data_IF_362671010487
#
_entry.id   IF_362671010487
#
_cell.length_a   1.000
_cell.length_b   1.000
_cell.length_c   1.000
_cell.angle_alpha   90.00
_cell.angle_beta   90.00
_cell.angle_gamma   90.00
#
_symmetry.space_group_name_H-M   'P 1'
#
loop_
_entity.id
_entity.type
_entity.pdbx_description
1 polymer ?
#
# COMPACT_ATOMS: atom_id res chain seq x y z
N UNK A 1 43.66 -15.69 30.20
CA UNK A 1 43.10 -16.04 28.76
C UNK A 1 41.87 -16.41 28.49
N UNK A 2 40.95 -15.59 27.52
CA UNK A 2 39.73 -15.87 27.79
C UNK A 2 39.01 -16.35 26.19
N UNK A 3 39.53 -17.72 25.92
CA UNK A 3 38.92 -18.31 24.42
C UNK A 3 37.51 -17.38 23.90
N UNK A 4 37.57 -16.72 22.98
CA UNK A 4 36.45 -16.84 21.88
C UNK A 4 35.67 -18.05 21.21
N UNK A 5 34.96 -18.15 21.35
CA UNK A 5 33.68 -19.32 20.61
C UNK A 5 34.01 -19.10 18.84
N UNK A 6 35.08 -19.61 18.37
CA UNK A 6 34.55 -20.03 17.24
C UNK A 6 33.43 -20.23 16.20
N UNK A 7 32.54 -19.22 15.76
CA UNK A 7 31.79 -19.64 14.51
C UNK A 7 32.08 -20.41 13.47
N UNK A 8 31.39 -21.84 13.37
CA UNK A 8 32.00 -22.36 12.53
C UNK A 8 31.11 -21.72 11.13
N UNK A 9 31.79 -22.06 9.91
CA UNK A 9 31.14 -21.47 8.49
C UNK A 9 29.80 -23.00 8.25
N UNK A 10 28.73 -22.21 8.18
CA UNK A 10 27.79 -23.13 7.76
C UNK A 10 27.80 -23.46 6.49
N UNK A 11 28.47 -24.53 5.53
CA UNK A 11 28.61 -25.32 4.42
C UNK A 11 27.29 -26.03 4.17
N UNK A 12 26.25 -24.70 3.59
CA UNK A 12 25.25 -24.98 3.08
C UNK A 12 25.22 -23.91 1.70
N UNK A 13 26.03 -24.33 0.78
CA UNK A 13 25.91 -23.70 -0.38
C UNK A 13 26.47 -24.42 -1.81
N UNK A 14 25.99 -25.39 -1.71
CA UNK A 14 26.41 -25.89 -3.61
C UNK A 14 25.04 -26.24 -4.10
N UNK A 15 23.95 -26.31 -4.22
CA UNK A 15 22.78 -27.26 -4.52
C UNK A 15 21.46 -26.21 -4.81
N UNK A 16 22.03 -25.06 -5.29
CA UNK A 16 20.35 -24.17 -5.60
C UNK A 16 21.07 -23.43 -6.87
N UNK A 17 22.03 -23.97 -7.89
CA UNK A 17 22.52 -23.46 -8.95
C UNK A 17 21.58 -24.14 -10.00
N UNK A 18 20.24 -23.41 -10.41
CA UNK A 18 19.62 -24.25 -11.73
C UNK A 18 18.42 -23.62 -10.98
N UNK A 19 17.25 -23.24 -11.88
CA UNK A 19 16.14 -22.87 -11.93
C UNK A 19 16.22 -20.98 -11.35
N UNK A 20 16.66 -20.33 -11.57
CA UNK A 20 15.49 -18.96 -11.80
C UNK A 20 16.44 -17.53 -12.60
N UNK A 21 16.38 -18.17 -14.18
CA UNK A 21 16.70 -17.17 -15.24
C UNK A 21 15.76 -16.59 -15.37
N UNK A 22 15.58 -15.04 -14.99
CA UNK A 22 14.64 -14.71 -15.85
C UNK A 22 13.44 -14.45 -14.89
N UNK A 23 13.45 -13.84 -14.27
CA UNK A 23 12.70 -12.14 -13.78
C UNK A 23 13.18 -10.85 -12.78
N UNK A 24 14.07 -10.50 -13.46
CA UNK A 24 14.75 -9.55 -12.69
C UNK A 24 13.50 -8.51 -12.02
N UNK A 25 13.39 -7.63 -11.34
CA UNK A 25 12.72 -6.54 -10.68
C UNK A 25 11.00 -6.85 -10.40
N UNK A 26 10.64 -8.10 -10.21
CA UNK A 26 9.24 -7.80 -10.21
C UNK A 26 9.16 -7.40 -8.55
N UNK A 27 10.31 -7.68 -7.56
CA UNK A 27 9.87 -7.54 -6.29
C UNK A 27 10.18 -5.78 -5.98
N UNK A 28 11.06 -4.91 -6.33
CA UNK A 28 11.01 -3.60 -6.60
C UNK A 28 9.70 -3.12 -7.52
N UNK A 29 9.17 -3.60 -8.32
CA UNK A 29 7.97 -3.53 -8.88
C UNK A 29 7.14 -3.62 -8.39
N UNK A 30 6.64 -4.25 -7.35
CA UNK A 30 5.55 -4.79 -6.56
C UNK A 30 5.56 -3.94 -5.34
N UNK A 31 6.48 -3.47 -4.93
CA UNK A 31 7.14 -2.58 -3.84
C UNK A 31 6.38 -1.28 -4.33
N UNK A 32 6.75 -0.57 -5.16
CA UNK A 32 6.25 0.25 -6.25
C UNK A 32 5.12 0.51 -6.54
N UNK A 33 4.28 -0.54 -7.16
CA UNK A 33 3.04 -0.77 -7.84
C UNK A 33 2.29 -0.70 -6.14
N UNK A 34 2.27 -1.53 -5.19
CA UNK A 34 1.24 -1.50 -4.02
C UNK A 34 1.55 -0.17 -3.61
N UNK A 35 2.93 0.79 -3.16
CA UNK A 35 2.69 1.79 -2.54
C UNK A 35 1.84 2.92 -3.76
N UNK A 36 2.09 3.33 -4.64
CA UNK A 36 1.47 4.03 -5.75
C UNK A 36 -0.36 3.58 -5.75
N UNK A 37 -0.57 2.39 -5.93
CA UNK A 37 -2.01 2.17 -5.86
C UNK A 37 -2.43 2.37 -4.22
N UNK A 38 -1.48 2.07 -3.22
CA UNK A 38 -2.10 2.43 -1.93
C UNK A 38 -2.21 4.06 -2.11
N UNK A 39 -1.80 4.97 -2.24
CA UNK A 39 -1.50 6.07 -2.11
C UNK A 39 -2.25 7.06 -3.60
N UNK A 40 -2.55 6.51 -4.58
CA UNK A 40 -3.19 6.88 -5.91
C UNK A 40 -4.32 7.95 -5.11
N UNK A 41 -5.34 6.27 -5.16
CA UNK A 41 -6.89 6.74 -5.06
C UNK A 41 -6.95 7.95 -3.60
N UNK A 42 -6.21 7.17 -2.68
CA UNK A 42 -6.62 8.57 -1.32
C UNK A 42 -6.16 9.78 -1.99
N UNK A 43 -5.13 10.38 -2.41
CA UNK A 43 -5.33 11.27 -3.42
C UNK A 43 -6.10 12.31 -4.04
N UNK A 44 -6.55 10.67 -5.12
CA UNK A 44 -7.71 11.41 -6.06
C UNK A 44 -8.99 11.32 -5.43
N UNK A 45 -9.18 10.64 -4.47
CA UNK A 45 -10.59 10.58 -3.37
C UNK A 45 -10.57 11.76 -2.62
N UNK A 46 -9.62 12.23 -2.11
CA UNK A 46 -9.78 13.71 -1.90
C UNK A 46 -9.66 14.89 -2.54
N UNK A 47 -9.18 14.83 -3.37
CA UNK A 47 -9.21 16.34 -4.55
C UNK A 47 -10.41 16.13 -4.90
N UNK A 48 -11.07 14.85 -5.44
CA UNK A 48 -12.48 15.05 -6.11
C UNK A 48 -13.54 15.46 -5.05
N UNK A 49 -13.20 14.69 -3.84
CA UNK A 49 -14.80 15.30 -2.48
C UNK A 49 -14.43 16.81 -2.34
N UNK A 50 -13.47 17.61 -2.53
CA UNK A 50 -13.29 18.73 -2.33
C UNK A 50 -13.62 19.97 -3.69
N UNK A 51 -13.47 19.18 -4.79
CA UNK A 51 -14.24 19.68 -6.03
C UNK A 51 -15.48 19.31 -5.75
N UNK A 52 -16.19 18.53 -5.67
CA UNK A 52 -17.73 18.67 -5.35
C UNK A 52 -17.98 19.30 -4.04
N UNK A 53 -17.60 19.85 -3.13
CA UNK A 53 -17.84 20.28 -2.42
C UNK A 53 -18.44 19.86 -1.16
N UNK A 54 -18.03 18.41 -1.04
CA UNK A 54 -18.08 17.80 0.07
C UNK A 54 -17.09 17.66 1.04
N UNK A 55 -17.83 18.45 2.18
CA UNK A 55 -16.46 19.35 3.08
C UNK A 55 -16.82 17.97 4.39
N UNK A 56 -17.77 17.86 4.52
CA UNK A 56 -18.09 16.81 5.76
C UNK A 56 -17.31 15.39 5.28
N UNK A 57 -17.83 14.80 4.56
CA UNK A 57 -17.35 13.89 3.21
C UNK A 57 -15.86 13.41 3.36
N UNK A 58 -15.21 14.72 2.55
CA UNK A 58 -13.36 14.46 2.88
C UNK A 58 -13.37 14.96 4.15
N UNK A 59 -13.87 15.74 5.31
CA UNK A 59 -12.90 15.34 6.49
C UNK A 59 -13.28 13.89 7.24
N UNK A 60 -14.31 13.50 7.22
CA UNK A 60 -14.61 12.40 7.55
C UNK A 60 -13.66 11.21 6.86
N UNK A 61 -13.09 10.95 5.50
CA UNK A 61 -12.30 10.36 4.60
C UNK A 61 -11.00 10.44 5.13
N UNK A 62 -10.45 11.69 5.55
CA UNK A 62 -9.22 12.18 5.72
C UNK A 62 -8.98 11.91 7.14
N UNK A 63 -10.02 12.02 8.25
CA UNK A 63 -9.18 11.80 9.93
C UNK A 63 -9.63 10.00 9.72
N UNK A 64 -10.87 9.06 8.79
CA UNK A 64 -10.33 7.96 9.10
C UNK A 64 -9.28 7.42 8.43
N UNK A 65 -8.81 7.95 7.48
CA UNK A 65 -7.47 7.20 6.69
C UNK A 65 -5.87 7.69 7.30
N UNK A 66 -6.07 8.84 8.46
CA UNK A 66 -5.30 8.98 9.19
C UNK A 66 -4.83 8.13 10.41
N UNK A 67 -6.19 7.83 11.13
CA UNK A 67 -6.55 6.85 12.05
C UNK A 67 -6.16 5.45 11.31
N UNK A 68 -6.25 4.69 10.19
CA UNK A 68 -5.98 3.65 9.94
C UNK A 68 -4.37 3.32 9.70
N UNK A 69 -4.17 4.43 9.24
CA UNK A 69 -2.40 4.38 9.14
C UNK A 69 -1.98 4.34 10.06
N UNK A 70 -2.35 4.85 11.16
CA UNK A 70 -1.36 4.67 12.21
C UNK A 70 -1.54 3.15 13.11
N UNK A 71 -3.10 2.80 13.14
CA UNK A 71 -3.42 1.52 13.18
C UNK A 71 -2.61 -0.01 12.49
N UNK A 72 -2.52 0.54 11.01
CA UNK A 72 -1.71 -0.46 10.13
C UNK A 72 -0.14 -0.30 10.22
N UNK A 73 0.38 0.52 10.59
CA UNK A 73 1.55 0.54 10.83
C UNK A 73 1.99 -0.32 12.28
N UNK A 74 1.05 -0.21 13.57
CA UNK A 74 1.37 -1.20 14.41
C UNK A 74 1.06 -2.28 14.18
N UNK A 75 0.06 -2.48 13.25
CA UNK A 75 -0.66 -4.21 12.87
C UNK A 75 0.55 -4.68 12.24
N UNK A 76 1.19 -4.00 11.16
CA UNK A 76 2.56 -4.40 10.13
C UNK A 76 3.91 -5.01 11.12
N UNK A 77 4.26 -4.62 12.16
CA UNK A 77 5.30 -4.57 13.07
C UNK A 77 4.97 -5.93 13.35
N UNK A 78 3.58 -5.90 13.99
CA UNK A 78 2.74 -6.78 15.08
C UNK A 78 3.43 -8.34 13.93
N UNK A 79 2.45 -8.11 12.87
CA UNK A 79 2.51 -8.63 12.11
C UNK A 79 3.67 -9.63 11.48
N UNK A 80 5.34 -8.69 10.76
CA UNK A 80 6.51 -8.72 10.64
C UNK A 80 7.10 -9.54 11.64
N UNK A 81 6.25 -9.46 13.16
CA UNK A 81 7.33 -10.18 14.23
C UNK A 81 6.68 -11.86 14.03
N UNK A 82 5.34 -11.92 14.27
CA UNK A 82 4.50 -13.11 14.22
C UNK A 82 4.88 -14.08 13.32
N UNK A 83 4.93 -13.43 11.61
CA UNK A 83 5.43 -14.03 10.46
C UNK A 83 6.15 -13.77 9.35
N UNK A 84 7.26 -14.27 9.86
CA UNK A 84 8.85 -13.63 9.25
C UNK A 84 8.91 -14.52 7.51
N UNK A 85 8.02 -15.34 7.68
CA UNK A 85 8.16 -15.73 5.78
C UNK A 85 6.55 -15.01 5.48
N UNK A 86 7.32 -14.80 3.85
CA UNK A 86 6.62 -14.21 3.17
C UNK A 86 5.14 -15.38 2.44
N UNK A 87 4.12 -14.68 2.58
CA UNK A 87 2.78 -15.33 1.73
C UNK A 87 3.01 -16.11 0.30
N UNK A 88 2.73 -17.11 -0.18
CA UNK A 88 2.74 -16.87 -1.60
C UNK A 88 2.22 -16.35 -2.35
N UNK A 89 2.73 -15.77 -3.90
CA UNK A 89 2.61 -14.86 -4.81
C UNK A 89 0.86 -14.76 -5.00
N UNK A 90 0.31 -15.82 -5.33
CA UNK A 90 -1.34 -15.82 -5.50
C UNK A 90 -1.90 -15.49 -4.18
N UNK A 91 -1.51 -16.01 -2.70
CA UNK A 91 -2.21 -15.07 -1.41
C UNK A 91 -2.48 -13.46 -1.86
N UNK A 92 -0.67 -13.04 -1.96
CA UNK A 92 -0.72 -11.36 -1.86
C UNK A 92 -1.54 -10.60 -3.69
N UNK A 93 -1.53 -11.55 -4.68
CA UNK A 93 -2.85 -11.19 -5.66
C UNK A 93 -3.86 -11.02 -5.55
N UNK A 94 -4.26 -11.78 -4.86
CA UNK A 94 -5.99 -12.04 -4.38
C UNK A 94 -5.53 -11.06 -3.01
N UNK A 95 -4.78 -10.60 -2.12
CA UNK A 95 -5.01 -9.47 -1.01
C UNK A 95 -5.03 -7.97 -1.93
N UNK A 96 -4.52 -8.24 -2.51
CA UNK A 96 -4.34 -6.96 -3.79
C UNK A 96 -5.06 -6.87 -4.46
N UNK A 97 -6.15 -7.26 -4.69
CA UNK A 97 -7.52 -7.58 -5.23
C UNK A 97 -8.55 -6.80 -4.67
N UNK A 98 -8.32 -7.91 -3.10
CA UNK A 98 -9.27 -7.73 -2.14
C UNK A 98 -9.51 -6.12 -2.07
N UNK A 99 -8.18 -5.49 -1.73
CA UNK A 99 -7.37 -3.95 -1.15
C UNK A 99 -8.38 -3.07 -2.68
N UNK A 100 -8.26 -3.07 -3.75
CA UNK A 100 -8.66 -2.86 -4.72
C UNK A 100 -10.23 -2.93 -4.96
N UNK A 101 -10.78 -3.37 -4.41
CA UNK A 101 -12.21 -3.96 -4.22
C UNK A 101 -12.75 -2.99 -2.92
N UNK A 102 -12.21 -3.08 -1.49
CA UNK A 102 -12.25 -2.20 -0.59
C UNK A 102 -12.55 -0.79 -1.07
N UNK A 103 -10.95 -0.30 -1.52
CA UNK A 103 -10.89 0.54 -2.10
C UNK A 103 -12.43 1.78 -3.17
N UNK A 104 -12.64 0.84 -4.20
CA UNK A 104 -13.56 0.56 -4.83
C UNK A 104 -14.90 1.09 -4.06
N UNK A 105 -15.27 0.32 -2.85
CA UNK A 105 -16.62 0.23 -2.26
C UNK A 105 -16.23 1.67 -1.10
N UNK A 106 -14.95 2.42 -0.73
CA UNK A 106 -14.92 2.96 0.13
C UNK A 106 -15.17 4.24 -1.12
N UNK A 107 -15.01 4.85 -2.27
CA UNK A 107 -15.36 5.03 -3.07
C UNK A 107 -16.82 5.13 -3.34
N UNK A 108 -17.30 3.88 -3.97
CA UNK A 108 -18.94 4.50 -4.14
C UNK A 108 -19.93 4.82 -2.62
N UNK A 109 -19.35 4.36 -1.70
CA UNK A 109 -19.90 4.98 -0.64
C UNK A 109 -19.95 6.73 -0.18
N UNK A 110 -18.23 7.02 -0.53
CA UNK A 110 -17.98 8.19 -0.76
C UNK A 110 -18.50 9.45 -1.15
N UNK A 111 -18.89 8.57 -2.64
CA UNK A 111 -20.17 9.81 -3.72
C UNK A 111 -21.17 9.37 -3.83
N UNK A 112 -21.86 7.83 -3.59
CA UNK A 112 -23.36 7.32 -3.84
C UNK A 112 -24.14 7.72 -2.31
N UNK A 113 -23.09 7.51 -1.11
CA UNK A 113 -24.49 7.83 0.50
C UNK A 113 -24.96 9.49 0.04
N UNK A 114 -25.91 9.50 0.24
CA UNK A 114 -26.68 10.54 0.58
C UNK A 114 -25.96 11.62 1.42
N UNK A 115 -26.04 12.96 1.35
CA UNK A 115 -25.03 13.66 2.56
C UNK A 115 -25.66 12.66 3.95
N UNK A 116 -24.68 13.17 4.64
CA UNK A 116 -24.36 12.94 5.83
C UNK A 116 -24.52 11.11 6.35
N UNK A 117 -24.72 10.08 5.21
CA UNK A 117 -24.62 9.20 5.25
C UNK A 117 -23.51 8.62 5.43
N UNK A 118 -22.37 9.24 4.61
CA UNK A 118 -21.02 8.06 4.84
C UNK A 118 -20.59 9.07 6.07
N UNK A 119 -20.40 7.84 7.32
CA UNK A 119 -19.75 8.61 8.27
C UNK A 119 -18.75 7.98 8.47
N UNK A 120 -18.71 8.66 9.84
CA UNK A 120 -16.75 8.15 10.29
C UNK A 120 -16.63 6.73 10.79
N UNK A 121 -17.98 6.06 11.65
CA UNK A 121 -18.15 4.77 12.22
C UNK A 121 -17.91 3.75 11.03
N UNK A 122 -17.95 3.93 9.54
CA UNK A 122 -18.01 3.06 8.70
C UNK A 122 -16.99 3.14 7.66
N UNK A 123 -16.15 4.69 7.43
CA UNK A 123 -15.40 4.90 6.97
C UNK A 123 -14.29 4.29 7.31
N UNK A 124 -13.94 4.48 8.72
CA UNK A 124 -12.96 3.85 9.68
C UNK A 124 -12.28 2.06 9.49
N UNK A 125 -13.56 1.83 9.84
CA UNK A 125 -13.36 0.15 9.63
C UNK A 125 -12.87 -0.36 7.91
N UNK A 126 -13.81 0.36 6.59
CA UNK A 126 -13.60 -0.30 5.72
C UNK A 126 -12.59 0.06 5.51
N UNK A 127 -11.90 1.72 5.39
CA UNK A 127 -10.50 1.79 5.65
C UNK A 127 -9.35 1.33 6.20
N UNK A 128 -9.64 0.99 7.58
CA UNK A 128 -8.19 0.36 8.01
C UNK A 128 -8.75 -1.59 7.58
N UNK A 129 -9.53 -2.12 7.22
CA UNK A 129 -9.87 -3.65 6.51
C UNK A 129 -8.86 -3.27 4.90
N UNK A 130 -9.26 -2.35 4.24
CA UNK A 130 -8.34 -2.32 3.20
C UNK A 130 -7.34 -2.09 3.83
N UNK A 131 -6.36 -1.66 4.27
CA UNK A 131 -5.25 -1.47 4.49
C UNK A 131 -4.24 -2.70 5.39
N UNK A 132 -4.99 -3.47 5.94
CA UNK A 132 -4.87 -4.79 6.90
C UNK A 132 -4.80 -5.71 6.06
N UNK A 133 -5.24 -5.77 4.87
CA UNK A 133 -5.52 -7.01 3.78
C UNK A 133 -4.22 -6.72 2.85
N UNK A 134 -3.43 -5.61 2.96
CA UNK A 134 -2.12 -5.34 2.42
C UNK A 134 -0.63 -5.39 3.13
N UNK A 135 -1.11 -5.47 4.40
CA UNK A 135 -0.08 -6.21 5.12
C UNK A 135 0.79 -7.01 5.08
N UNK A 136 0.39 -8.45 4.04
CA UNK A 136 0.77 -9.43 3.83
C UNK A 136 2.01 -9.49 2.22
N UNK A 137 1.36 -7.89 1.47
CA UNK A 137 1.90 -7.55 0.05
C UNK A 137 3.04 -6.68 0.39
N UNK A 138 2.81 -5.87 1.45
CA UNK A 138 4.18 -4.60 1.66
C UNK A 138 5.09 -5.75 2.25
N UNK A 139 4.86 -6.50 2.43
CA UNK A 139 5.90 -7.76 3.35
C UNK A 139 7.02 -8.06 2.46
N UNK A 140 6.13 -8.96 1.62
CA UNK A 140 6.99 -9.29 -0.07
C UNK A 140 7.87 -8.13 -0.37
N UNK A 141 7.27 -7.00 -0.56
CA UNK A 141 8.30 -6.02 -1.13
C UNK A 141 9.35 -5.90 0.26
N UNK A 142 9.18 -5.37 1.39
CA UNK A 142 9.90 -5.17 2.20
C UNK A 142 11.16 -6.25 2.25
N UNK A 143 10.86 -7.88 2.32
CA UNK A 143 12.01 -8.24 2.05
C UNK A 143 12.48 -8.69 0.95
N UNK A 144 12.09 -8.37 -0.61
CA UNK A 144 12.79 -8.56 -1.51
C UNK A 144 13.80 -7.18 -1.50
N UNK A 145 13.50 -6.25 -0.87
CA UNK A 145 14.38 -4.72 -0.28
C UNK A 145 15.43 -5.00 0.22
N UNK A 146 15.13 -5.49 1.01
CA UNK A 146 15.92 -6.46 2.47
C UNK A 146 17.23 -7.52 1.93
N UNK A 147 16.53 -8.65 0.86
CA UNK A 147 17.41 -9.35 0.50
C UNK A 147 18.24 -8.75 -0.64
N UNK A 148 17.80 -7.51 -1.44
CA UNK A 148 18.92 -6.62 -2.15
C UNK A 148 19.57 -5.89 -1.20
N UNK A 149 19.77 -5.48 -0.02
CA UNK A 149 20.61 -4.17 0.69
C UNK A 149 19.74 -3.16 0.39
N UNK A 150 18.88 -2.87 0.34
CA UNK A 150 18.03 -1.59 -1.07
C UNK A 150 17.30 -1.17 0.72
N UNK A 151 17.91 0.30 1.41
CA UNK A 151 16.59 0.68 1.84
C UNK A 151 15.11 0.59 1.51
N UNK A 152 13.78 0.07 2.16
CA UNK A 152 12.64 -0.21 1.48
C UNK A 152 11.98 1.00 1.79
N UNK A 153 12.27 2.26 2.71
CA UNK A 153 11.70 3.44 2.51
C UNK A 153 11.96 4.27 1.13
N UNK A 154 13.18 4.07 0.40
CA UNK A 154 13.22 4.66 -0.95
C UNK A 154 12.50 4.62 -1.54
N UNK A 155 12.14 3.02 -1.85
CA UNK A 155 10.96 2.66 -2.85
C UNK A 155 9.65 3.51 -2.26
N UNK A 156 9.07 3.28 -1.37
CA UNK A 156 7.98 3.90 -0.31
C UNK A 156 8.01 5.33 -1.29
N UNK A 157 9.16 6.32 -1.02
CA UNK A 157 9.46 7.35 -1.39
C UNK A 157 9.09 7.81 -3.11
N UNK A 158 9.77 7.01 -3.44
CA UNK A 158 9.45 6.89 -5.17
C UNK A 158 8.14 6.30 -5.65
N UNK A 159 7.31 5.61 -4.90
CA UNK A 159 6.04 5.52 -5.15
C UNK A 159 4.89 6.57 -4.67
N UNK A 160 5.46 7.12 -3.66
CA UNK A 160 4.59 8.68 -3.34
C UNK A 160 4.78 9.65 -4.48
N UNK A 161 5.80 9.75 -4.98
CA UNK A 161 6.31 10.68 -5.37
C UNK A 161 5.42 10.78 -7.29
N UNK A 162 5.85 9.52 -7.57
CA UNK A 162 4.81 9.68 -8.38
C UNK A 162 3.07 9.19 -8.28
N UNK A 163 2.84 9.22 -7.45
CA UNK A 163 1.42 8.87 -7.25
C UNK A 163 1.03 10.66 -7.24
N UNK A 164 1.55 11.57 -6.46
CA UNK A 164 1.44 12.69 -6.22
C UNK A 164 1.79 13.34 -7.75
N UNK A 165 2.71 13.25 -8.38
CA UNK A 165 3.12 13.89 -10.14
C UNK A 165 1.45 13.01 -10.65
N UNK A 166 0.85 11.87 -10.50
CA UNK A 166 0.34 11.36 -11.38
C UNK A 166 -1.17 12.08 -11.34
N UNK A 167 -1.43 12.80 -10.03
CA UNK A 167 -2.64 12.86 -9.33
C UNK A 167 -3.01 14.52 -9.38
N UNK A 168 -1.95 15.22 -9.70
CA UNK A 168 -1.29 16.58 -10.00
C UNK A 168 -1.64 17.13 -11.45
N UNK A 169 -1.12 15.86 -12.36
CA UNK A 169 -1.12 16.12 -13.49
C UNK A 169 -2.64 15.72 -14.08
N UNK A 170 -3.35 14.79 -13.41
CA UNK A 170 -4.87 14.57 -14.14
C UNK A 170 -5.57 15.67 -13.29
N UNK A 171 -5.71 16.38 -12.47
CA UNK A 171 -6.06 17.56 -11.81
C UNK A 171 -5.97 18.79 -12.57
N UNK A 172 -4.81 18.89 -13.20
CA UNK A 172 -4.20 20.22 -14.63
C UNK A 172 -4.37 19.77 -15.55
N UNK A 173 -5.07 18.51 -15.72
CA UNK A 173 -5.78 18.14 -17.18
C UNK A 173 -6.80 18.92 -18.06
N UNK A 174 -6.90 19.78 -18.84
CA UNK A 174 -7.90 20.76 -19.16
C UNK A 174 -8.67 19.76 -19.73
N UNK A 175 -8.76 18.56 -20.23
CA UNK A 175 -9.84 17.93 -20.40
C UNK A 175 -11.12 17.14 -19.46
N UNK A 176 -10.52 17.01 -18.18
CA UNK A 176 -10.92 16.87 -16.79
C UNK A 176 -12.04 17.16 -16.70
N UNK A 177 -12.29 18.77 -16.96
CA UNK A 177 -12.89 19.97 -16.97
C UNK A 177 -13.92 20.28 -18.04
N UNK A 178 -14.38 19.04 -18.58
CA UNK A 178 -15.41 18.82 -19.71
C UNK A 178 -16.84 20.03 -19.29
N UNK A 179 -16.44 21.38 -20.10
CA UNK A 179 -17.00 22.17 -19.52
C UNK A 179 -18.88 21.81 -19.62
N UNK A 180 -19.38 21.86 -18.09
CA UNK A 180 -21.01 22.02 -18.31
C UNK A 180 -21.33 23.00 -18.57
N UNK A 181 -21.83 23.32 -19.70
CA UNK A 181 -22.37 24.51 -20.46
C UNK A 181 -23.93 23.56 -19.96
#
# INVERSE_FOLDING_TARGET
TTERPRCLPSRVGALRGARTVMLPTVGPCIVFVCQFMHLLPSYYQLNALIMCGRKDEEWTFRSSMLQAQVLTVLAEIAWSALHPRTLPPGACALAALLHACLQGLHLTLAFGAPQGGYRYGLALPLQLAALLVLIPVTQVGNNDALQRRISPARYKMLGFLAAVVVAVASLLWPGALGNPR
#
